data_IF_161377306491
#
_entry.id   IF_161377306491
#
_cell.length_a   1.000
_cell.length_b   1.000
_cell.length_c   1.000
_cell.angle_alpha   90.00
_cell.angle_beta   90.00
_cell.angle_gamma   90.00
#
_symmetry.space_group_name_H-M   'P 1'
#
loop_
_entity.id
_entity.type
_entity.pdbx_description
1 polymer ?
#
# COMPACT_ATOMS: atom_id res chain seq x y z
N UNK A 1 16.11 -44.79 35.46
CA UNK A 1 14.92 -44.07 36.30
C UNK A 1 13.31 -45.16 36.04
N UNK A 2 12.78 -44.76 37.14
CA UNK A 2 11.20 -45.51 37.43
C UNK A 2 10.42 -45.23 36.55
N UNK A 3 9.36 -46.02 36.01
CA UNK A 3 8.59 -46.04 34.90
C UNK A 3 7.97 -44.80 35.55
N UNK A 4 7.62 -44.92 37.22
CA UNK A 4 6.82 -43.70 37.17
C UNK A 4 6.77 -42.23 36.91
N UNK A 5 8.66 -41.89 36.91
CA UNK A 5 9.02 -40.74 37.10
C UNK A 5 8.98 -39.79 35.37
N UNK A 6 8.89 -40.66 34.14
CA UNK A 6 8.59 -40.73 33.17
C UNK A 6 6.78 -40.36 32.54
N UNK A 7 6.02 -40.86 33.65
CA UNK A 7 4.87 -40.69 33.49
C UNK A 7 3.96 -39.40 33.71
N UNK A 8 4.62 -39.41 35.14
CA UNK A 8 4.87 -38.33 36.06
C UNK A 8 4.90 -36.88 35.52
N UNK A 9 6.66 -36.92 35.40
CA UNK A 9 6.88 -35.81 34.53
C UNK A 9 6.29 -35.78 32.74
N UNK A 10 5.75 -36.37 32.16
CA UNK A 10 4.96 -36.26 30.76
C UNK A 10 3.45 -35.76 31.19
N UNK A 11 2.70 -36.04 32.40
CA UNK A 11 1.40 -35.47 32.68
C UNK A 11 1.71 -34.04 32.84
N UNK A 12 2.46 -33.69 34.01
CA UNK A 12 3.21 -32.38 34.17
C UNK A 12 3.42 -31.14 33.14
N UNK A 13 4.41 -32.12 32.22
CA UNK A 13 4.74 -31.72 31.10
C UNK A 13 3.54 -31.09 30.23
N UNK A 14 2.53 -31.67 29.30
CA UNK A 14 0.99 -31.82 28.85
C UNK A 14 0.42 -30.77 29.40
N UNK A 15 0.16 -30.78 30.88
CA UNK A 15 -0.38 -29.76 30.93
C UNK A 15 0.29 -28.19 31.48
N UNK A 16 1.24 -27.86 31.15
CA UNK A 16 2.08 -26.68 31.65
C UNK A 16 2.11 -26.50 29.57
N UNK A 17 1.95 -27.04 28.71
CA UNK A 17 1.96 -26.80 27.31
C UNK A 17 0.60 -26.10 26.68
N UNK A 18 -0.34 -27.54 27.58
CA UNK A 18 -1.92 -26.60 27.18
C UNK A 18 -2.42 -25.04 27.68
N UNK A 19 -1.81 -24.93 28.94
CA UNK A 19 -1.58 -23.69 30.29
C UNK A 19 -1.04 -22.48 28.94
N UNK A 20 0.17 -22.91 28.27
CA UNK A 20 0.59 -21.57 27.72
C UNK A 20 -0.54 -21.60 26.62
N UNK A 21 -0.47 -22.39 25.75
CA UNK A 21 -1.41 -22.47 24.52
C UNK A 21 -2.72 -21.63 24.71
N UNK A 22 -3.68 -21.74 25.93
CA UNK A 22 -4.60 -21.32 26.46
C UNK A 22 -4.71 -19.82 26.28
N UNK A 23 -3.32 -19.25 27.44
CA UNK A 23 -3.46 -17.89 27.48
C UNK A 23 -2.99 -17.44 25.97
N UNK A 24 -2.54 -17.62 25.64
CA UNK A 24 -1.72 -17.08 24.46
C UNK A 24 -3.41 -16.51 23.31
N UNK A 25 -4.48 -17.89 23.52
CA UNK A 25 -5.85 -17.34 22.49
C UNK A 25 -6.52 -16.35 23.43
N UNK A 26 -6.27 -16.55 24.90
CA UNK A 26 -7.44 -15.58 25.46
C UNK A 26 -6.76 -14.13 25.81
N UNK A 27 -5.70 -14.20 25.64
CA UNK A 27 -4.39 -12.41 25.66
C UNK A 27 -3.44 -12.38 25.13
N UNK A 28 -3.68 -12.48 23.78
CA UNK A 28 -1.91 -12.28 22.74
C UNK A 28 -1.57 -11.64 22.91
N UNK A 29 0.04 -11.77 23.53
CA UNK A 29 0.87 -10.34 23.33
C UNK A 29 1.40 -9.40 22.59
N UNK A 30 1.19 -8.13 22.99
CA UNK A 30 0.86 -7.00 22.11
C UNK A 30 1.75 -6.91 20.92
N UNK A 31 2.65 -8.01 20.82
CA UNK A 31 3.82 -8.22 19.40
C UNK A 31 3.18 -8.60 18.65
N UNK A 32 1.75 -9.60 18.68
CA UNK A 32 0.92 -10.51 17.93
C UNK A 32 -0.08 -9.60 16.96
N UNK A 33 0.08 -8.25 17.71
CA UNK A 33 -1.47 -7.23 17.24
C UNK A 33 -0.84 -7.02 16.13
N UNK A 34 -1.40 -6.81 14.69
CA UNK A 34 -0.70 -5.84 13.80
C UNK A 34 -0.82 -4.61 14.02
N UNK A 35 0.43 -3.81 13.29
CA UNK A 35 0.97 -2.80 13.68
C UNK A 35 -0.03 -2.19 12.46
N UNK A 36 -1.03 -1.36 12.94
CA UNK A 36 -2.04 -0.59 12.15
C UNK A 36 -1.29 0.97 12.59
N UNK A 37 -0.71 1.70 11.59
CA UNK A 37 -0.36 3.00 11.86
C UNK A 37 -1.14 3.67 11.71
N UNK A 38 -1.54 4.43 12.80
CA UNK A 38 -2.72 5.20 13.02
C UNK A 38 -1.84 6.90 13.37
N UNK A 39 -0.92 7.15 12.30
CA UNK A 39 -0.39 8.16 11.98
C UNK A 39 -1.63 9.20 12.31
N UNK A 40 -1.57 10.25 13.56
CA UNK A 40 -1.38 11.40 13.82
C UNK A 40 -2.91 12.25 13.32
N UNK A 41 -3.79 12.44 14.68
CA UNK A 41 -5.17 13.07 14.42
C UNK A 41 -5.22 14.43 13.87
N UNK A 42 -4.24 14.94 13.51
CA UNK A 42 -3.97 16.08 12.73
C UNK A 42 -4.45 16.36 11.43
N UNK A 43 -3.80 15.06 10.72
CA UNK A 43 -4.08 14.75 9.06
C UNK A 43 -5.38 14.54 8.98
N UNK A 44 -6.38 14.08 9.78
CA UNK A 44 -8.33 13.23 9.54
C UNK A 44 -8.83 14.80 9.70
N UNK A 45 -8.93 15.72 10.41
CA UNK A 45 -9.52 17.00 9.72
C UNK A 45 -9.25 17.90 8.58
N UNK A 46 -7.78 18.06 8.33
CA UNK A 46 -7.43 18.21 6.90
C UNK A 46 -7.86 17.04 5.68
N UNK A 47 -8.18 15.57 6.10
CA UNK A 47 -8.66 15.00 4.98
C UNK A 47 -10.12 15.24 4.80
N UNK A 48 -11.11 15.21 6.22
CA UNK A 48 -12.19 15.80 6.71
C UNK A 48 -12.82 16.62 5.82
N UNK A 49 -11.92 17.88 5.91
CA UNK A 49 -11.80 19.06 5.35
C UNK A 49 -11.98 19.76 3.66
N UNK A 50 -11.00 18.31 3.23
CA UNK A 50 -10.94 18.56 2.08
C UNK A 50 -12.24 17.74 1.37
N UNK A 51 -12.49 16.64 1.69
CA UNK A 51 -13.47 15.97 1.58
C UNK A 51 -14.81 16.22 1.18
N UNK A 52 -15.22 17.67 2.23
CA UNK A 52 -16.44 18.17 2.13
C UNK A 52 -16.81 18.96 1.01
N UNK A 53 -15.50 19.37 0.38
CA UNK A 53 -15.56 20.39 -1.20
C UNK A 53 -15.23 19.57 -2.05
N UNK A 54 -15.69 18.59 -1.93
CA UNK A 54 -15.63 17.69 -3.54
C UNK A 54 -16.81 17.55 -3.89
N UNK A 55 -18.18 18.01 -3.41
CA UNK A 55 -19.43 17.45 -3.55
C UNK A 55 -19.69 17.69 -5.14
N UNK A 56 -18.83 18.55 -6.03
CA UNK A 56 -19.08 18.53 -7.65
C UNK A 56 -18.48 17.55 -8.18
N UNK A 57 -19.86 16.59 -8.52
CA UNK A 57 -19.30 15.39 -9.31
C UNK A 57 -19.19 16.05 -10.60
N UNK A 58 -17.96 15.66 -11.48
CA UNK A 58 -17.24 16.87 -12.40
C UNK A 58 -18.10 15.38 -13.59
N UNK A 59 -18.66 16.15 -14.96
CA UNK A 59 -19.27 15.48 -16.07
C UNK A 59 -17.61 15.22 -16.65
N UNK A 60 -17.51 13.77 -17.48
CA UNK A 60 -16.16 13.36 -18.47
C UNK A 60 -16.15 14.60 -19.21
N UNK A 61 -16.69 15.46 -19.87
CA UNK A 61 -16.27 16.23 -20.37
C UNK A 61 -15.70 17.52 -19.53
N UNK A 62 -15.88 17.71 -18.26
CA UNK A 62 -15.33 18.46 -17.47
C UNK A 62 -14.06 17.75 -16.81
N UNK A 63 -13.53 16.81 -16.41
CA UNK A 63 -12.69 15.76 -16.45
C UNK A 63 -11.80 15.71 -17.77
N UNK A 64 -12.07 15.71 -18.79
CA UNK A 64 -11.33 15.68 -19.99
C UNK A 64 -10.40 17.33 -19.91
N UNK A 65 -11.45 18.52 -20.08
CA UNK A 65 -11.41 19.50 -20.42
C UNK A 65 -10.11 20.25 -19.16
N UNK A 66 -10.36 19.70 -18.03
CA UNK A 66 -9.33 20.37 -16.68
C UNK A 66 -7.94 19.05 -17.08
N UNK A 67 -8.12 18.13 -17.40
CA UNK A 67 -6.98 16.98 -17.48
C UNK A 67 -5.84 17.41 -18.44
N UNK A 68 -6.71 17.61 -19.52
CA UNK A 68 -5.89 17.43 -20.98
C UNK A 68 -5.07 17.99 -21.39
N UNK A 69 -4.78 19.55 -20.83
CA UNK A 69 -3.58 19.90 -21.06
C UNK A 69 -2.42 19.63 -19.76
N UNK A 70 -2.73 18.50 -19.16
CA UNK A 70 -1.68 18.40 -18.51
C UNK A 70 -1.27 17.11 -18.91
N UNK A 71 -1.88 16.70 -19.91
CA UNK A 71 -1.10 15.05 -20.31
C UNK A 71 -0.10 15.32 -21.83
N UNK A 72 0.78 14.48 -21.94
CA UNK A 72 1.64 14.83 -22.89
C UNK A 72 1.70 13.63 -24.05
N UNK A 73 2.45 13.37 -24.54
CA UNK A 73 2.70 12.66 -26.12
C UNK A 73 4.00 12.20 -25.50
N UNK A 74 4.65 11.04 -25.27
CA UNK A 74 5.99 10.27 -25.16
C UNK A 74 6.49 9.87 -26.47
N UNK A 75 7.36 10.25 -27.31
CA UNK A 75 8.33 9.47 -28.43
C UNK A 75 9.66 9.44 -28.01
N UNK A 76 9.64 7.59 -27.23
CA UNK A 76 11.17 7.02 -27.94
C UNK A 76 12.10 7.16 -28.98
N UNK A 77 12.83 8.03 -28.76
CA UNK A 77 13.94 7.51 -29.81
C UNK A 77 15.24 6.94 -29.18
N UNK A 78 15.68 5.80 -30.70
CA UNK A 78 16.25 4.91 -30.41
C UNK A 78 17.43 5.52 -31.68
N UNK A 79 18.49 5.45 -31.78
CA UNK A 79 19.64 6.32 -32.65
C UNK A 79 19.90 5.68 -34.47
N UNK A 80 20.87 6.08 -34.49
CA UNK A 80 21.01 6.78 -35.87
C UNK A 80 20.59 6.45 -37.09
N UNK A 81 19.99 5.09 -37.55
CA UNK A 81 19.96 4.47 -38.84
C UNK A 81 17.94 5.04 -39.13
N UNK A 82 18.03 6.14 -39.75
CA UNK A 82 16.52 6.34 -40.44
C UNK A 82 15.15 5.92 -40.05
N UNK A 83 15.17 5.12 -38.96
CA UNK A 83 13.84 4.30 -39.32
C UNK A 83 13.36 4.57 -37.95
N UNK A 84 13.01 5.46 -37.39
CA UNK A 84 12.10 5.65 -36.42
C UNK A 84 11.13 4.50 -35.53
N UNK A 85 11.86 3.31 -35.56
CA UNK A 85 10.90 2.11 -34.62
C UNK A 85 10.81 2.84 -33.37
N UNK A 86 10.82 3.66 -33.05
CA UNK A 86 10.54 4.20 -31.23
C UNK A 86 9.12 4.05 -30.86
N UNK A 87 9.60 3.39 -29.47
CA UNK A 87 7.86 3.42 -28.88
C UNK A 87 7.28 4.72 -28.76
N UNK A 88 6.23 4.94 -29.05
CA UNK A 88 5.02 5.98 -28.17
C UNK A 88 3.86 5.57 -27.30
N UNK A 89 3.89 6.38 -26.14
CA UNK A 89 3.18 6.17 -24.87
C UNK A 89 2.49 7.80 -24.91
N UNK A 90 2.12 7.68 -23.65
CA UNK A 90 2.07 8.91 -22.91
C UNK A 90 2.33 9.47 -21.59
N UNK A 91 2.31 10.52 -20.93
CA UNK A 91 2.31 10.78 -19.75
C UNK A 91 1.61 11.96 -19.02
N UNK A 92 1.90 12.34 -18.03
CA UNK A 92 1.18 13.42 -17.55
C UNK A 92 2.54 14.39 -16.41
N UNK A 93 2.53 15.75 -16.61
CA UNK A 93 2.76 16.66 -15.83
C UNK A 93 2.37 16.63 -14.79
N UNK A 94 3.73 16.39 -13.94
CA UNK A 94 3.23 16.14 -12.04
C UNK A 94 3.58 17.72 -11.62
N UNK A 95 4.05 18.35 -11.87
CA UNK A 95 4.55 19.26 -11.43
C UNK A 95 4.99 20.92 -12.01
N UNK A 96 4.88 22.40 -11.27
CA UNK A 96 5.39 23.28 -12.72
C UNK A 96 6.62 23.38 -12.72
N UNK A 97 7.36 22.55 -12.55
CA UNK A 97 9.02 22.30 -13.16
C UNK A 97 9.02 21.74 -14.15
N UNK A 98 7.79 20.90 -14.57
CA UNK A 98 7.58 19.82 -16.08
C UNK A 98 7.91 18.87 -16.06
N UNK A 99 8.61 18.12 -14.75
CA UNK A 99 8.35 16.63 -14.60
C UNK A 99 7.11 15.79 -15.23
N UNK A 100 7.81 14.86 -15.52
CA UNK A 100 6.72 14.22 -16.35
C UNK A 100 6.11 12.61 -15.80
N UNK A 101 4.98 12.13 -15.02
CA UNK A 101 5.29 11.06 -15.04
C UNK A 101 4.85 9.77 -16.37
N UNK A 102 5.44 8.39 -16.49
CA UNK A 102 4.90 7.84 -17.64
C UNK A 102 5.59 6.27 -16.83
N UNK A 103 4.76 5.33 -17.57
CA UNK A 103 5.25 4.00 -17.40
C UNK A 103 6.59 3.54 -17.99
N UNK A 104 7.39 2.96 -17.46
CA UNK A 104 8.55 2.35 -17.13
C UNK A 104 8.95 1.56 -18.69
N UNK A 105 7.82 1.11 -19.19
CA UNK A 105 7.55 -0.02 -20.49
C UNK A 105 7.41 1.04 -21.71
N UNK A 106 7.15 2.26 -21.91
CA UNK A 106 6.99 3.38 -23.38
C UNK A 106 7.90 3.50 -23.64
#
# INVERSE_FOLDING_TARGET
MDKSGVFVGGVIGAAIVVAIVAVLFISPPESLKPNIIASNDDSANAIKKTASSFSKSLSLIEIFEKSEPGVVRVNVQRGESGEATGGVGSGFVFDKKGHIITNAHV
#
